data_IF_221662031136
#
_entry.id   IF_221662031136
#
_cell.length_a   1.000
_cell.length_b   1.000
_cell.length_c   1.000
_cell.angle_alpha   90.00
_cell.angle_beta   90.00
_cell.angle_gamma   90.00
#
_symmetry.space_group_name_H-M   'P 1'
#
loop_
_entity.id
_entity.type
_entity.pdbx_description
1 polymer ?
#
# COMPACT_ATOMS: atom_id res chain seq x y z
N UNK A 1 -35.86 -17.14 -6.29
CA UNK A 1 -34.31 -17.11 -5.95
C UNK A 1 -33.41 -17.28 -7.72
N UNK A 2 -32.73 -16.18 -8.01
CA UNK A 2 -32.14 -15.97 -9.22
C UNK A 2 -31.54 -16.60 -9.11
N UNK A 3 -30.66 -17.36 -10.11
CA UNK A 3 -29.37 -18.04 -10.61
C UNK A 3 -28.02 -17.03 -10.52
N UNK A 4 -26.92 -17.14 -9.84
CA UNK A 4 -26.09 -16.65 -9.06
C UNK A 4 -24.86 -16.52 -10.47
N UNK A 5 -24.33 -15.78 -10.37
CA UNK A 5 -23.19 -15.20 -11.79
C UNK A 5 -22.27 -16.11 -11.40
N UNK A 6 -22.03 -17.39 -12.15
CA UNK A 6 -21.13 -17.98 -12.16
C UNK A 6 -20.54 -17.84 -13.99
N UNK A 7 -19.88 -16.77 -14.02
CA UNK A 7 -19.20 -16.11 -15.18
C UNK A 7 -18.89 -14.71 -15.50
N UNK A 8 -19.58 -13.97 -14.71
CA UNK A 8 -19.58 -12.30 -15.38
C UNK A 8 -17.68 -11.95 -15.10
N UNK A 9 -17.29 -11.57 -16.43
CA UNK A 9 -16.03 -10.57 -16.73
C UNK A 9 -16.30 -9.35 -16.07
N UNK A 10 -15.64 -9.02 -14.74
CA UNK A 10 -15.07 -7.44 -14.22
C UNK A 10 -15.19 -6.45 -15.33
N UNK A 11 -15.50 -5.57 -15.34
CA UNK A 11 -15.03 -4.44 -16.40
C UNK A 11 -13.88 -3.53 -15.84
N UNK A 12 -12.78 -3.08 -16.55
CA UNK A 12 -11.37 -2.78 -15.92
C UNK A 12 -12.00 -1.44 -15.15
N UNK A 13 -12.97 -0.61 -14.86
CA UNK A 13 -13.20 -0.02 -13.83
C UNK A 13 -13.59 -0.79 -12.39
N UNK A 14 -14.53 -1.89 -12.42
CA UNK A 14 -14.50 -2.74 -11.08
C UNK A 14 -13.81 -3.62 -10.95
N UNK A 15 -12.54 -4.10 -11.31
CA UNK A 15 -11.37 -4.56 -11.57
C UNK A 15 -10.32 -3.45 -10.56
N UNK A 16 -10.01 -1.72 -11.35
CA UNK A 16 -9.47 -1.07 -10.62
C UNK A 16 -10.38 -0.60 -9.43
N UNK A 17 -11.72 -0.60 -8.85
CA UNK A 17 -11.75 -0.39 -7.84
C UNK A 17 -11.71 -1.53 -6.72
N UNK A 18 -11.71 -2.98 -7.09
CA UNK A 18 -11.89 -3.65 -6.22
C UNK A 18 -10.31 -3.90 -5.95
N UNK A 19 -9.38 -3.34 -6.70
CA UNK A 19 -8.21 -3.69 -6.51
C UNK A 19 -7.75 -2.40 -4.72
N UNK A 20 -8.44 -1.35 -5.25
CA UNK A 20 -8.26 -0.37 -4.43
C UNK A 20 -9.04 -0.87 -3.06
N UNK A 21 -9.61 -1.49 -2.93
CA UNK A 21 -10.72 -2.18 -1.93
C UNK A 21 -9.37 -3.05 -1.13
N UNK A 22 -9.37 -3.95 -2.17
CA UNK A 22 -8.58 -5.11 -1.95
C UNK A 22 -7.02 -5.36 -1.46
N UNK A 23 -6.21 -4.10 -2.30
CA UNK A 23 -4.86 -3.96 -2.06
C UNK A 23 -4.46 -2.58 -1.90
N UNK A 24 -4.27 -2.51 0.07
CA UNK A 24 -3.56 -1.25 0.56
C UNK A 24 -2.65 -0.21 -0.30
N UNK A 25 -1.45 -1.54 -0.84
CA UNK A 25 -0.29 -1.15 -1.86
C UNK A 25 -0.45 -0.73 -2.95
N UNK A 26 -1.42 -0.64 -3.71
CA UNK A 26 -1.41 -0.79 -5.01
C UNK A 26 -0.44 0.51 -5.84
N UNK A 27 -0.73 1.09 -5.35
CA UNK A 27 0.30 2.78 -5.63
C UNK A 27 1.82 2.38 -5.50
N UNK A 28 2.63 1.41 -4.69
CA UNK A 28 3.50 1.25 -4.16
C UNK A 28 3.87 -0.54 -5.39
N UNK A 29 2.63 -1.10 -5.39
CA UNK A 29 2.95 -2.21 -6.76
C UNK A 29 2.89 -1.57 -7.66
N UNK A 30 2.73 -0.92 -8.06
CA UNK A 30 2.25 0.19 -9.81
C UNK A 30 3.62 0.93 -9.98
N UNK A 31 4.60 0.94 -8.99
CA UNK A 31 5.56 1.87 -8.62
C UNK A 31 7.22 1.06 -9.21
N UNK A 32 6.76 -0.70 -7.99
CA UNK A 32 7.97 -0.94 -8.34
C UNK A 32 7.87 -2.21 -9.61
N UNK A 33 6.23 -2.48 -9.98
CA UNK A 33 6.51 -3.02 -11.84
C UNK A 33 7.13 -2.06 -12.65
N UNK A 34 6.46 -0.39 -12.73
CA UNK A 34 6.74 0.16 -13.70
C UNK A 34 8.23 0.44 -13.93
N UNK A 35 8.85 0.34 -12.20
CA UNK A 35 10.73 0.57 -12.57
C UNK A 35 11.16 -1.01 -13.62
N UNK A 36 10.24 -1.86 -13.22
CA UNK A 36 10.82 -3.01 -13.79
C UNK A 36 10.46 -2.75 -15.28
N UNK A 37 9.69 -2.35 -15.29
CA UNK A 37 9.21 -2.00 -17.11
C UNK A 37 10.30 -1.34 -17.65
N UNK A 38 10.38 -0.04 -16.81
CA UNK A 38 11.55 1.06 -17.35
C UNK A 38 12.84 0.60 -17.45
N UNK A 39 13.36 -0.57 -16.70
CA UNK A 39 14.15 -1.07 -16.45
C UNK A 39 14.40 -2.47 -16.87
N UNK A 40 14.01 -2.88 -17.93
CA UNK A 40 14.07 -4.22 -18.83
C UNK A 40 14.72 -5.52 -17.51
N UNK A 41 13.70 -5.20 -16.63
CA UNK A 41 13.51 -6.21 -14.99
C UNK A 41 14.84 -6.54 -14.95
N UNK A 42 15.69 -5.31 -14.76
CA UNK A 42 16.63 -5.35 -13.43
C UNK A 42 16.08 -5.14 -12.31
N UNK A 43 16.54 -6.21 -11.83
CA UNK A 43 15.75 -5.62 -10.16
C UNK A 43 16.82 -5.22 -9.34
N UNK A 44 17.91 -5.07 -9.70
CA UNK A 44 19.12 -4.07 -8.37
C UNK A 44 18.34 -2.83 -8.67
N UNK A 45 17.98 -2.24 -10.02
CA UNK A 45 17.66 -1.04 -10.16
C UNK A 45 16.19 -0.23 -9.65
N UNK A 46 15.92 -1.43 -8.82
CA UNK A 46 14.36 -1.13 -8.58
C UNK A 46 14.09 -1.41 -6.85
N UNK A 47 15.57 -2.13 -6.25
CA UNK A 47 15.69 -2.04 -5.32
C UNK A 47 14.54 -1.12 -4.20
N UNK A 48 14.62 -0.02 -3.97
CA UNK A 48 14.59 1.06 -3.06
C UNK A 48 12.49 1.33 -3.51
N UNK A 49 12.13 0.63 -4.87
CA UNK A 49 10.39 0.34 -5.04
C UNK A 49 10.56 -0.65 -4.60
N UNK A 50 11.14 -1.75 -3.89
CA UNK A 50 10.42 -2.88 -3.65
C UNK A 50 10.64 -2.96 -1.99
N UNK A 51 11.35 -1.99 -1.61
CA UNK A 51 11.93 -1.82 0.28
C UNK A 51 10.36 -1.43 0.13
N UNK A 52 10.11 -0.03 -0.43
CA UNK A 52 8.80 0.65 -0.13
C UNK A 52 7.59 0.11 0.14
N UNK A 53 7.24 -1.00 -0.80
CA UNK A 53 6.36 -1.89 -1.22
C UNK A 53 5.93 -3.20 0.28
N UNK A 54 7.15 -3.50 0.22
CA UNK A 54 7.45 -4.84 1.62
C UNK A 54 7.13 -3.65 2.46
N UNK A 55 7.79 -2.63 3.25
CA UNK A 55 6.93 -1.62 4.17
C UNK A 55 5.38 -1.54 4.06
N UNK A 56 5.07 -1.23 2.80
CA UNK A 56 3.48 -1.01 3.11
C UNK A 56 3.02 -2.09 3.50
N UNK A 57 2.92 -3.35 2.95
CA UNK A 57 2.65 -4.89 3.27
C UNK A 57 2.86 -5.40 4.83
N UNK A 58 3.82 -4.81 5.16
CA UNK A 58 4.29 -4.62 6.74
C UNK A 58 3.26 -3.92 7.45
N UNK A 59 3.31 -2.39 6.80
CA UNK A 59 2.64 -1.91 8.00
C UNK A 59 1.16 -2.10 7.73
N UNK A 60 0.23 -2.48 6.96
CA UNK A 60 -1.48 -3.22 6.46
C UNK A 60 -1.47 -4.11 7.27
N UNK A 61 -0.10 -5.01 7.21
CA UNK A 61 -0.43 -6.35 8.31
C UNK A 61 -0.65 -6.03 9.49
N UNK A 62 0.44 -5.02 9.88
CA UNK A 62 0.12 -4.68 11.61
C UNK A 62 -1.06 -4.30 11.88
N UNK A 63 -1.60 -2.97 11.08
CA UNK A 63 -3.27 -2.62 11.34
C UNK A 63 -4.07 -3.57 11.25
N UNK A 64 -4.29 -4.62 10.07
CA UNK A 64 -5.15 -5.52 9.81
C UNK A 64 -4.88 -6.36 11.60
N UNK A 65 -3.78 -6.75 11.98
CA UNK A 65 -3.67 -7.73 12.69
C UNK A 65 -4.34 -6.96 14.43
N UNK A 66 -4.18 -5.52 14.31
CA UNK A 66 -4.39 -4.93 15.24
C UNK A 66 -5.99 -4.74 15.89
N UNK A 67 -6.94 -4.30 14.81
CA UNK A 67 -8.74 -4.38 13.92
C UNK A 67 -8.65 -5.54 14.26
N UNK A 68 -8.34 -7.04 14.08
CA UNK A 68 -8.39 -8.06 14.30
C UNK A 68 -8.80 -8.23 15.85
N UNK A 69 -7.33 -8.16 16.37
CA UNK A 69 -7.43 -8.27 18.24
C UNK A 69 -8.36 -7.25 18.54
N UNK A 70 -8.92 -5.81 18.61
CA UNK A 70 -10.04 -5.56 19.11
C UNK A 70 -11.38 -5.49 18.71
N UNK A 71 -11.60 -6.52 17.50
CA UNK A 71 -12.98 -6.93 17.24
C UNK A 71 -13.51 -6.03 16.18
N UNK A 72 -12.61 -5.23 15.43
CA UNK A 72 -12.90 -3.98 14.66
C UNK A 72 -13.02 -4.72 12.69
N UNK A 73 -14.20 -4.54 12.54
CA UNK A 73 -14.97 -4.99 10.82
C UNK A 73 -14.97 -3.94 10.08
N UNK A 74 -14.47 -3.62 8.70
CA UNK A 74 -13.25 -4.78 8.22
C UNK A 74 -11.93 -4.51 9.06
N UNK A 75 -11.57 -5.95 8.71
CA UNK A 75 -10.13 -5.74 9.53
C UNK A 75 -8.89 -5.17 8.64
N UNK A 76 -9.14 -5.46 7.24
CA UNK A 76 -8.38 -4.10 6.61
C UNK A 76 -9.49 -2.63 6.25
N UNK A 77 -8.37 -1.59 6.40
CA UNK A 77 -9.43 -0.38 6.56
C UNK A 77 -9.76 -0.27 4.72
N UNK A 78 -11.30 0.58 4.62
CA UNK A 78 -11.67 0.58 3.59
C UNK A 78 -10.32 2.14 3.25
N UNK A 79 -11.09 2.34 2.03
CA UNK A 79 -9.48 3.20 1.48
C UNK A 79 -9.86 5.06 2.18
N UNK A 80 -11.57 5.16 2.79
CA UNK A 80 -11.48 6.44 3.34
C UNK A 80 -10.89 6.63 4.47
N UNK A 81 -10.41 5.52 4.65
CA UNK A 81 -9.57 5.25 6.52
C UNK A 81 -8.38 5.75 6.34
N UNK A 82 -8.05 5.45 4.90
CA UNK A 82 -6.23 4.61 4.84
C UNK A 82 -5.24 6.17 5.33
N UNK A 83 -6.03 7.08 5.03
CA UNK A 83 -4.56 8.35 5.07
C UNK A 83 -4.82 8.94 6.05
N UNK A 84 -5.80 8.60 7.56
CA UNK A 84 -5.59 9.35 8.44
C UNK A 84 -4.96 7.97 9.74
N UNK A 85 -5.48 6.80 9.39
CA UNK A 85 -4.42 5.95 9.95
C UNK A 85 -3.29 6.03 9.94
N UNK A 86 -2.34 6.19 8.21
CA UNK A 86 -1.14 6.72 8.14
C UNK A 86 -0.72 7.60 8.49
N UNK A 87 -1.08 8.97 8.80
CA UNK A 87 -1.19 9.68 9.17
C UNK A 87 -1.07 9.69 11.02
N UNK A 88 -1.61 9.09 11.68
CA UNK A 88 -1.53 8.78 13.09
C UNK A 88 -0.99 8.08 13.77
N UNK A 89 -0.11 6.60 12.58
CA UNK A 89 0.98 5.68 13.30
C UNK A 89 2.32 6.79 12.92
N UNK A 90 2.23 7.70 11.63
CA UNK A 90 3.54 8.37 11.59
C UNK A 90 3.83 9.35 12.77
N UNK A 91 3.06 10.16 13.27
CA UNK A 91 2.46 10.86 14.40
C UNK A 91 3.02 9.93 15.87
N UNK A 92 2.99 8.93 15.77
CA UNK A 92 3.16 8.28 17.26
C UNK A 92 4.21 7.29 17.07
N UNK A 93 4.79 7.65 15.73
CA UNK A 93 6.37 6.58 15.73
C UNK A 93 7.61 7.12 16.04
N UNK A 94 8.71 7.15 16.63
CA UNK A 94 9.24 7.42 17.43
C UNK A 94 10.06 8.17 16.64
N UNK A 95 10.59 9.43 17.20
CA UNK A 95 11.35 10.85 16.29
C UNK A 95 12.53 10.25 15.61
N UNK A 96 13.44 8.81 15.98
CA UNK A 96 14.60 8.03 15.48
C UNK A 96 14.10 7.46 14.31
N UNK A 97 12.87 7.18 13.91
CA UNK A 97 12.30 6.23 12.55
C UNK A 97 11.89 7.42 11.54
N UNK A 98 11.81 8.58 11.67
CA UNK A 98 11.68 9.54 10.59
C UNK A 98 12.91 10.10 10.00
N UNK A 99 13.06 9.71 8.43
CA UNK A 99 13.95 10.77 7.80
C UNK A 99 13.90 12.03 8.37
N UNK A 100 15.45 12.20 8.52
CA UNK A 100 15.52 14.10 8.89
C UNK A 100 14.89 14.50 7.40
N UNK A 101 14.40 15.75 7.68
CA UNK A 101 14.45 16.86 6.68
C UNK A 101 15.36 17.74 5.90
N UNK A 102 16.31 17.04 7.11
CA UNK A 102 17.96 17.79 6.21
C UNK A 102 18.43 16.52 4.98
N UNK A 103 18.25 16.98 4.03
CA UNK A 103 19.27 16.63 2.99
C UNK A 103 18.66 17.64 2.00
N UNK A 104 18.55 18.93 2.64
CA UNK A 104 18.70 20.31 1.70
C UNK A 104 20.38 20.50 1.85
N UNK A 105 21.42 20.27 1.22
CA UNK A 105 22.85 20.54 1.23
C UNK A 105 23.50 19.42 0.34
N UNK A 106 23.36 20.39 -0.94
CA UNK A 106 24.68 19.99 -1.81
C UNK A 106 24.17 21.56 -3.24
N UNK A 107 24.45 22.42 -2.30
CA UNK A 107 25.07 23.65 -2.60
C UNK A 107 26.64 23.38 -2.55
N UNK A 108 27.13 23.14 -3.44
CA UNK A 108 28.40 22.84 -3.89
C UNK A 108 28.65 23.14 -5.46
#
# INVERSE_FOLDING_TARGET
MSPTDAGKSLTRAEKATSQDLNNPCLKEQRLSLKCLDDNGYDKKKCESFFVNYNVCQKFWLSITKERKALGIEPALPPPEEREGIKRDRLRKAPKKLMPSPQSSAVLL
#
